data_IF_399010337871
#
_entry.id   IF_399010337871
#
_cell.length_a   1.000
_cell.length_b   1.000
_cell.length_c   1.000
_cell.angle_alpha   90.00
_cell.angle_beta   90.00
_cell.angle_gamma   90.00
#
_symmetry.space_group_name_H-M   'P 1'
#
loop_
_entity.id
_entity.type
_entity.pdbx_description
1 polymer ?
#
# COMPACT_ATOMS: atom_id res chain seq x y z
N UNK A 1 -9.66 -34.54 -15.32
CA UNK A 1 -9.68 -34.57 -14.14
C UNK A 1 -8.22 -34.31 -13.87
N UNK A 2 -7.25 -34.72 -14.55
CA UNK A 2 -6.37 -34.05 -14.40
C UNK A 2 -5.94 -32.76 -14.81
N UNK A 3 -6.13 -32.35 -15.85
CA UNK A 3 -6.00 -30.75 -15.95
C UNK A 3 -6.23 -29.92 -15.05
N UNK A 4 -7.56 -30.50 -14.53
CA UNK A 4 -8.27 -29.88 -13.51
C UNK A 4 -7.65 -29.29 -11.92
N UNK A 5 -6.95 -30.46 -11.55
CA UNK A 5 -5.72 -30.86 -10.35
C UNK A 5 -4.52 -29.98 -10.50
N UNK A 6 -4.14 -30.27 -11.60
CA UNK A 6 -3.19 -29.35 -12.23
C UNK A 6 -3.23 -28.10 -12.23
N UNK A 7 -4.55 -27.59 -12.69
CA UNK A 7 -4.81 -26.14 -12.77
C UNK A 7 -4.82 -25.54 -10.97
N UNK A 8 -5.48 -26.48 -10.18
CA UNK A 8 -6.14 -25.85 -8.36
C UNK A 8 -4.88 -26.04 -8.28
N UNK A 9 -3.56 -26.57 -8.96
CA UNK A 9 -2.52 -26.45 -8.12
C UNK A 9 -1.18 -25.05 -7.96
N UNK A 10 -1.09 -24.97 -9.66
CA UNK A 10 -0.78 -24.11 -10.32
C UNK A 10 -1.69 -22.42 -9.69
N UNK A 11 -2.75 -22.19 -9.86
CA UNK A 11 -3.35 -21.13 -9.71
C UNK A 11 -3.37 -20.69 -7.54
N UNK A 12 -3.82 -21.94 -7.19
CA UNK A 12 -3.33 -21.92 -5.55
C UNK A 12 -2.20 -21.53 -4.96
N UNK A 13 -1.07 -21.93 -5.57
CA UNK A 13 0.23 -21.65 -5.46
C UNK A 13 0.52 -20.25 -6.18
N UNK A 14 -0.04 -20.03 -7.23
CA UNK A 14 -0.53 -18.19 -7.73
C UNK A 14 -1.24 -17.46 -6.58
N UNK A 15 -2.18 -17.69 -6.08
CA UNK A 15 -2.81 -17.40 -4.98
C UNK A 15 -1.83 -16.82 -3.75
N UNK A 16 -1.27 -17.68 -3.22
CA UNK A 16 -0.58 -17.46 -1.95
C UNK A 16 1.18 -16.59 -2.28
N UNK A 17 1.32 -17.08 -3.14
CA UNK A 17 2.28 -16.12 -3.76
C UNK A 17 2.04 -14.44 -4.07
N UNK A 18 0.58 -14.34 -4.35
CA UNK A 18 -0.08 -12.70 -4.55
C UNK A 18 0.28 -12.50 -2.82
N UNK A 19 -0.76 -12.95 -2.28
CA UNK A 19 -1.45 -12.79 -1.38
C UNK A 19 -0.17 -12.26 -0.33
N UNK A 20 0.86 -13.68 -0.68
CA UNK A 20 1.83 -13.55 0.21
C UNK A 20 2.95 -12.04 0.21
N UNK A 21 3.09 -11.90 -1.44
CA UNK A 21 3.90 -11.02 -1.89
C UNK A 21 3.36 -9.21 -1.59
N UNK A 22 1.80 -9.16 -1.31
CA UNK A 22 1.69 -8.19 -0.54
C UNK A 22 1.34 -8.46 0.72
N UNK A 23 1.39 -9.25 1.57
CA UNK A 23 0.95 -9.52 2.79
C UNK A 23 2.47 -8.72 3.38
N UNK A 24 3.59 -9.28 2.54
CA UNK A 24 5.04 -8.51 2.73
C UNK A 24 5.28 -7.06 2.42
N UNK A 25 4.38 -6.56 1.26
CA UNK A 25 5.00 -5.15 0.69
C UNK A 25 4.08 -4.37 1.64
N UNK A 26 2.78 -4.36 2.63
CA UNK A 26 2.09 -3.58 2.98
C UNK A 26 2.06 -3.68 4.44
N UNK A 27 2.89 -4.88 4.76
CA UNK A 27 2.73 -4.88 6.08
C UNK A 27 3.49 -3.94 6.61
N UNK A 28 3.64 -3.64 7.91
CA UNK A 28 4.21 -2.46 8.64
C UNK A 28 4.36 -0.93 8.50
N UNK A 29 3.44 -0.65 7.68
CA UNK A 29 2.88 0.52 7.25
C UNK A 29 2.47 1.42 8.41
N UNK A 30 1.78 0.89 9.34
CA UNK A 30 1.65 1.12 10.56
C UNK A 30 2.26 1.61 11.05
N UNK A 31 3.98 1.39 11.46
CA UNK A 31 4.71 1.57 12.02
C UNK A 31 5.70 3.18 11.41
N UNK A 32 6.07 3.35 12.67
CA UNK A 32 6.70 4.58 12.39
C UNK A 32 8.34 4.67 11.73
N UNK A 33 8.56 4.61 10.61
CA UNK A 33 9.85 4.10 10.05
C UNK A 33 10.38 5.72 9.12
N UNK A 34 11.49 5.83 9.30
CA UNK A 34 12.29 6.96 8.59
C UNK A 34 11.20 8.53 8.08
N UNK A 35 10.61 8.61 9.44
CA UNK A 35 10.13 10.05 9.51
C UNK A 35 8.62 10.03 8.93
N UNK A 36 8.65 8.65 8.39
CA UNK A 36 7.00 8.87 7.84
C UNK A 36 6.24 7.26 8.75
N UNK A 37 4.97 8.09 8.36
CA UNK A 37 3.98 6.37 9.13
C UNK A 37 3.27 7.15 7.75
N UNK A 38 2.42 5.48 7.62
CA UNK A 38 1.13 5.58 5.66
C UNK A 38 1.70 5.92 4.66
N UNK A 39 3.07 6.70 4.86
CA UNK A 39 4.41 7.29 3.57
C UNK A 39 3.86 8.39 3.91
N UNK A 40 3.43 9.09 4.60
CA UNK A 40 2.92 10.66 5.25
C UNK A 40 4.35 10.51 6.06
N UNK A 41 5.30 12.24 6.31
CA UNK A 41 6.18 12.62 6.84
C UNK A 41 5.24 13.10 8.39
N UNK A 42 5.21 12.85 9.02
CA UNK A 42 5.08 13.35 10.26
C UNK A 42 6.18 13.38 11.37
N UNK A 43 5.79 14.55 12.58
CA UNK A 43 6.69 14.62 13.58
C UNK A 43 6.78 13.26 14.34
N UNK A 44 8.23 13.01 14.97
CA UNK A 44 7.97 11.81 16.13
C UNK A 44 7.44 12.09 17.39
N UNK A 45 7.49 13.76 17.87
CA UNK A 45 6.53 13.60 18.61
C UNK A 45 4.74 13.18 18.72
N UNK A 46 4.16 13.46 17.28
CA UNK A 46 3.19 13.07 17.18
C UNK A 46 2.66 11.81 16.82
N UNK A 47 3.29 10.76 16.70
CA UNK A 47 3.38 9.49 16.03
C UNK A 47 2.29 8.94 17.98
N UNK A 48 2.59 9.01 18.74
CA UNK A 48 2.11 8.92 20.22
C UNK A 48 0.44 9.75 20.33
N UNK A 49 0.36 10.63 19.67
CA UNK A 49 -0.94 11.16 19.28
C UNK A 49 -2.40 9.75 19.33
N UNK A 50 -3.22 10.03 19.90
CA UNK A 50 -4.09 9.26 20.60
C UNK A 50 -4.76 8.68 18.87
N UNK A 51 -5.07 10.17 18.08
CA UNK A 51 -6.14 10.06 16.79
C UNK A 51 -4.71 9.13 16.07
N UNK A 52 -3.89 9.49 15.97
CA UNK A 52 -2.79 8.42 14.62
C UNK A 52 -2.81 7.39 15.57
N UNK A 53 -3.22 6.96 16.90
CA UNK A 53 -2.57 5.62 17.20
C UNK A 53 -3.85 4.84 17.10
N UNK A 54 -4.93 5.48 17.40
CA UNK A 54 -6.47 5.14 16.69
C UNK A 54 -6.37 4.41 15.43
N UNK A 55 -6.10 5.58 14.65
CA UNK A 55 -6.34 5.03 13.13
C UNK A 55 -4.97 3.99 12.62
N UNK A 56 -4.05 4.05 13.16
CA UNK A 56 -3.11 2.45 12.94
C UNK A 56 -3.17 1.30 13.36
N UNK A 57 -4.34 0.93 14.41
CA UNK A 57 -4.77 0.31 15.07
C UNK A 57 -5.81 0.13 13.88
N UNK A 58 -6.69 0.95 13.69
CA UNK A 58 -7.89 0.79 12.57
C UNK A 58 -7.71 0.32 11.14
N UNK A 59 -5.89 0.30 11.13
CA UNK A 59 -5.97 0.08 9.54
C UNK A 59 -4.88 -0.75 9.81
N UNK A 60 -4.17 -1.78 10.80
CA UNK A 60 -3.75 -2.97 11.23
C UNK A 60 -5.04 -4.01 11.28
N UNK A 61 -6.28 -3.69 11.86
CA UNK A 61 -7.59 -4.91 11.97
C UNK A 61 -8.08 -4.73 10.48
N UNK A 62 -8.23 -4.14 10.54
CA UNK A 62 -8.81 -3.90 8.81
C UNK A 62 -7.90 -4.70 7.76
N UNK A 63 -6.61 -4.48 8.05
CA UNK A 63 -5.98 -4.63 6.57
C UNK A 63 -5.98 -6.77 6.74
N UNK A 64 -5.32 -6.72 8.16
CA UNK A 64 -5.64 -8.68 8.41
C UNK A 64 -6.93 -9.04 8.60
N UNK A 65 -7.59 -8.54 8.56
CA UNK A 65 -9.64 -8.88 8.19
C UNK A 65 -9.49 -8.86 6.89
N UNK A 66 -9.34 -8.30 5.83
CA UNK A 66 -8.97 -8.32 4.35
C UNK A 66 -8.54 -9.08 3.75
N UNK A 67 -7.05 -9.24 4.65
CA UNK A 67 -6.15 -10.23 3.96
C UNK A 67 -6.54 -12.16 4.23
N UNK A 68 -7.12 -11.78 5.60
CA UNK A 68 -7.80 -12.99 6.32
C UNK A 68 -9.32 -13.67 5.22
N UNK A 69 -9.44 -12.63 4.68
CA UNK A 69 -10.62 -13.14 3.97
C UNK A 69 -10.68 -13.71 2.77
N UNK A 70 -9.90 -12.82 2.08
CA UNK A 70 -8.97 -13.13 0.60
C UNK A 70 -8.55 -14.04 0.07
N UNK A 71 -7.83 -14.54 1.43
CA UNK A 71 -7.24 -15.89 1.71
C UNK A 71 -7.83 -16.81 1.53
N UNK A 72 -8.98 -16.93 2.53
CA UNK A 72 -10.19 -17.92 2.33
C UNK A 72 -10.73 -18.37 1.10
N UNK A 73 -10.97 -16.88 1.06
CA UNK A 73 -11.60 -16.60 -0.48
C UNK A 73 -11.29 -17.09 -2.17
N UNK A 74 -9.66 -17.00 -2.07
CA UNK A 74 -9.42 -17.38 -3.07
C UNK A 74 -8.78 -19.13 -3.17
N UNK A 75 -8.68 -19.66 -2.13
CA UNK A 75 -9.06 -21.21 -1.51
C UNK A 75 -10.37 -21.56 -2.82
N UNK A 76 -11.24 -20.75 -2.05
CA UNK A 76 -12.24 -21.61 -2.42
C UNK A 76 -13.03 -21.11 -3.91
N UNK A 77 -12.58 -20.14 -4.61
CA UNK A 77 -12.25 -19.79 -6.34
C UNK A 77 -11.50 -21.13 -7.04
N UNK A 78 -10.53 -21.32 -6.21
CA UNK A 78 -9.71 -22.25 -6.77
C UNK A 78 -10.90 -23.59 -7.33
N UNK A 79 -11.17 -24.07 -6.09
CA UNK A 79 -12.08 -25.03 -6.38
C UNK A 79 -13.35 -24.39 -7.28
N UNK A 80 -13.40 -23.66 -7.91
CA UNK A 80 -14.03 -23.28 -8.97
C UNK A 80 -13.80 -24.44 -10.03
N UNK A 81 -12.69 -24.82 -10.58
CA UNK A 81 -11.74 -25.20 -11.39
C UNK A 81 -12.72 -26.43 -11.80
N UNK A 82 -13.19 -27.26 -11.22
CA UNK A 82 -14.14 -28.45 -11.29
C UNK A 82 -15.45 -28.52 -12.17
N UNK A 83 -15.95 -26.78 -12.02
CA UNK A 83 -16.76 -27.10 -12.76
C UNK A 83 -16.58 -25.93 -14.17
N UNK A 84 -15.54 -26.12 -14.21
CA UNK A 84 -15.27 -26.19 -15.60
C UNK A 84 -14.00 -24.64 -16.02
N UNK A 85 -13.09 -24.82 -17.08
CA UNK A 85 -12.05 -23.90 -16.90
C UNK A 85 -12.24 -22.40 -17.25
N UNK A 86 -13.23 -22.34 -18.37
CA UNK A 86 -14.08 -21.04 -18.87
C UNK A 86 -14.63 -20.30 -17.45
N UNK A 87 -15.16 -21.08 -16.30
CA UNK A 87 -15.95 -20.47 -15.63
C UNK A 87 -15.20 -20.36 -14.54
N UNK A 88 -13.95 -20.64 -13.84
CA UNK A 88 -13.45 -20.96 -12.65
C UNK A 88 -12.13 -19.29 -13.42
N UNK A 89 -11.92 -18.77 -14.50
CA UNK A 89 -11.25 -18.24 -15.24
C UNK A 89 -11.80 -16.60 -15.05
N UNK A 90 -12.96 -16.80 -15.65
CA UNK A 90 -13.86 -15.36 -14.90
C UNK A 90 -13.94 -15.31 -13.51
N UNK A 91 -14.34 -16.34 -12.71
CA UNK A 91 -14.37 -15.75 -11.27
C UNK A 91 -13.13 -15.40 -10.80
N UNK A 92 -12.34 -15.73 -10.82
CA UNK A 92 -10.56 -15.94 -10.41
C UNK A 92 -10.22 -13.99 -10.62
N UNK A 93 -10.40 -13.98 -12.12
CA UNK A 93 -10.23 -12.72 -12.75
C UNK A 93 -11.05 -11.27 -11.95
N UNK A 94 -11.77 -11.83 -11.66
CA UNK A 94 -13.31 -11.32 -10.51
C UNK A 94 -12.90 -11.20 -9.21
N UNK A 95 -12.60 -11.89 -8.63
CA UNK A 95 -11.64 -12.30 -7.75
C UNK A 95 -10.24 -11.47 -7.11
N UNK A 96 -9.19 -11.79 -8.21
CA UNK A 96 -7.95 -11.01 -8.32
C UNK A 96 -8.13 -9.41 -8.32
N UNK A 97 -9.32 -8.95 -9.15
CA UNK A 97 -9.62 -7.45 -9.86
C UNK A 97 -9.88 -6.78 -8.06
N UNK A 98 -11.09 -7.46 -7.40
CA UNK A 98 -11.61 -7.00 -6.30
C UNK A 98 -10.84 -7.00 -5.15
N UNK A 99 -9.14 -8.09 -5.08
CA UNK A 99 -8.67 -8.15 -3.96
C UNK A 99 -7.55 -6.73 -4.22
N UNK A 100 -7.35 -6.55 -5.52
CA UNK A 100 -6.37 -5.33 -6.02
C UNK A 100 -7.29 -4.10 -5.73
N UNK A 101 -7.83 -4.24 -5.92
CA UNK A 101 -8.77 -2.78 -5.77
C UNK A 101 -9.09 -2.61 -4.17
N UNK A 102 -9.81 -3.68 -3.73
CA UNK A 102 -9.82 -3.62 -1.82
C UNK A 102 -8.65 -2.93 -1.02
N UNK A 103 -7.39 -4.00 -1.82
CA UNK A 103 -5.85 -3.14 -0.98
C UNK A 103 -5.52 -1.92 -1.10
N UNK A 104 -6.04 -1.71 -2.22
CA UNK A 104 -5.43 -0.07 -2.72
C UNK A 104 -6.81 0.56 -2.20
N UNK A 105 -7.99 0.66 -1.86
CA UNK A 105 -8.67 1.06 -1.15
C UNK A 105 -7.86 1.52 0.60
N UNK A 106 -7.74 0.33 1.00
CA UNK A 106 -7.41 0.25 2.49
C UNK A 106 -6.30 1.21 2.61
N UNK A 107 -5.23 0.89 1.66
CA UNK A 107 -4.08 1.43 1.92
C UNK A 107 -3.95 3.26 1.73
N UNK A 108 -4.38 3.56 0.23
CA UNK A 108 -4.62 4.54 -0.23
C UNK A 108 -5.80 5.55 0.65
N UNK A 109 -6.81 4.74 1.21
CA UNK A 109 -7.72 5.65 2.21
C UNK A 109 -7.30 5.95 3.68
N UNK A 110 -6.43 4.96 3.73
CA UNK A 110 -5.34 5.64 5.33
C UNK A 110 -4.53 6.46 5.15
N UNK A 111 -3.65 6.78 4.30
CA UNK A 111 -2.69 7.34 3.57
C UNK A 111 -3.24 9.09 3.18
N UNK A 112 -4.49 8.49 2.69
CA UNK A 112 -5.62 10.32 2.62
C UNK A 112 -5.83 10.72 3.94
N UNK A 113 -6.24 9.61 4.51
CA UNK A 113 -6.56 10.48 6.08
C UNK A 113 -5.13 11.28 6.70
N UNK A 114 -4.14 10.45 6.94
CA UNK A 114 -3.21 10.65 7.40
C UNK A 114 -2.43 12.42 7.11
N UNK A 115 -2.27 12.20 6.07
CA UNK A 115 -2.25 13.33 4.97
C UNK A 115 -3.01 14.58 5.74
N UNK A 116 -4.95 14.14 5.21
CA UNK A 116 -5.40 15.37 5.70
C UNK A 116 -5.12 15.84 7.40
N UNK A 117 -4.94 14.94 8.31
CA UNK A 117 -4.75 15.14 9.59
C UNK A 117 -3.64 15.90 9.78
N UNK A 118 -2.16 15.49 8.68
CA UNK A 118 -1.22 16.65 9.08
C UNK A 118 -1.62 17.69 8.60
N UNK A 119 -2.02 18.27 7.18
CA UNK A 119 -2.64 18.94 6.77
C UNK A 119 -3.35 20.36 7.90
N UNK A 120 -4.33 19.33 8.24
CA UNK A 120 -5.40 20.06 9.13
C UNK A 120 -4.48 20.59 10.47
N UNK A 121 -3.66 19.90 11.06
CA UNK A 121 -3.12 19.99 12.14
C UNK A 121 -1.92 21.04 12.07
N UNK A 122 -1.24 21.54 10.85
CA UNK A 122 -0.03 22.19 10.25
C UNK A 122 1.25 21.49 10.71
N UNK A 123 0.95 20.16 10.73
CA UNK A 123 2.10 19.22 10.97
C UNK A 123 3.34 19.49 10.01
N UNK A 124 4.89 20.53 10.26
CA UNK A 124 5.64 20.58 9.08
C UNK A 124 6.79 20.18 9.82
N UNK A 125 7.37 19.44 8.98
CA UNK A 125 9.10 18.95 9.31
C UNK A 125 10.19 20.23 9.23
N UNK A 126 10.60 20.42 9.89
CA UNK A 126 12.17 20.77 10.14
C UNK A 126 12.94 20.70 8.42
N UNK A 127 12.98 19.57 8.56
CA UNK A 127 13.70 18.97 7.26
C UNK A 127 12.95 19.76 5.92
N UNK A 128 11.98 19.93 5.77
CA UNK A 128 11.31 20.10 4.92
C UNK A 128 11.67 21.50 4.58
N UNK A 129 11.83 22.18 5.88
CA UNK A 129 11.74 23.77 5.62
C UNK A 129 13.68 23.99 5.50
N UNK A 130 14.73 23.00 5.68
CA UNK A 130 15.44 23.19 5.00
C UNK A 130 15.64 22.64 3.23
N UNK A 131 14.96 21.91 2.87
CA UNK A 131 15.12 21.57 1.46
C UNK A 131 14.36 22.99 0.61
N UNK A 132 13.13 23.29 1.23
CA UNK A 132 13.01 24.56 0.53
C UNK A 132 14.36 25.57 0.70
N UNK A 133 14.80 25.77 1.76
CA UNK A 133 15.59 26.78 1.44
C UNK A 133 16.65 26.20 0.74
N UNK A 134 17.52 25.77 0.64
CA UNK A 134 18.42 24.87 -0.38
C UNK A 134 17.95 24.94 -1.80
N UNK A 135 16.79 24.76 -2.34
CA UNK A 135 15.96 25.08 -3.76
C UNK A 135 15.84 26.49 -3.76
N UNK A 136 15.73 27.24 -3.00
CA UNK A 136 16.17 28.87 -2.78
C UNK A 136 17.41 29.17 -3.08
N UNK A 137 18.25 28.73 -2.59
CA UNK A 137 19.65 29.15 -3.33
C UNK A 137 19.87 28.89 -3.57
N UNK A 138 19.54 27.72 -4.35
CA UNK A 138 19.93 26.98 -6.03
C UNK A 138 19.75 27.84 -6.70
N UNK A 139 17.94 28.50 -7.03
CA UNK A 139 17.44 28.99 -7.63
C UNK A 139 17.91 30.31 -7.92
N UNK A 140 18.35 31.20 -6.84
CA UNK A 140 19.09 32.47 -6.67
C UNK A 140 20.44 32.48 -7.60
N UNK A 141 21.44 31.30 -7.52
CA UNK A 141 22.11 31.09 -8.28
C UNK A 141 22.08 30.37 -9.28
N UNK A 142 21.13 30.08 -10.16
CA UNK A 142 21.08 29.42 -11.22
C UNK A 142 21.76 29.95 -12.75
N UNK A 143 22.48 31.29 -12.34
CA UNK A 143 22.85 31.90 -13.09
C UNK A 143 24.38 31.20 -13.64
N UNK A 144 24.81 30.51 -11.83
CA UNK A 144 26.29 30.10 -11.57
C UNK A 144 26.94 28.43 -11.40
N UNK A 145 25.16 27.78 -12.09
CA UNK A 145 25.47 26.21 -12.43
C UNK A 145 26.56 26.16 -13.69
N UNK A 146 27.29 25.07 -13.65
CA UNK A 146 28.29 24.49 -14.15
C UNK A 146 27.93 24.11 -15.61
N UNK A 147 26.27 23.84 -15.74
CA UNK A 147 25.55 23.29 -17.10
C UNK A 147 25.66 24.16 -17.85
N UNK A 148 26.74 24.14 -19.15
CA UNK A 148 26.83 24.45 -20.02
C UNK A 148 25.15 25.03 -20.73
N UNK A 149 24.84 26.41 -21.22
CA UNK A 149 23.59 26.72 -21.97
C UNK A 149 23.47 26.26 -23.48
N UNK A 150 23.82 24.94 -24.03
CA UNK A 150 23.96 24.41 -24.79
C UNK A 150 23.46 22.82 -24.73
N UNK A 151 22.93 22.57 -24.95
CA UNK A 151 21.19 21.63 -24.71
C UNK A 151 20.17 21.83 -25.31
#
# INVERSE_FOLDING_TARGET
>A
MEVAILMLVIFLFTDIMVVGICMLAYAGKEEYSGGMLFGVHIPKEKVDEKTVRDMAETYKKKYKKFQRWNMILGILVCGVTFAGIGIFMIVWTVWLTEYIVGLYWIVYGTHRRMYNLKVENGWVMESAKQIIYVDTEVSAHADKMPLSKKW
#
